data_IF_375435865713
#
_entry.id   IF_375435865713
#
_cell.length_a   1.000
_cell.length_b   1.000
_cell.length_c   1.000
_cell.angle_alpha   90.00
_cell.angle_beta   90.00
_cell.angle_gamma   90.00
#
_symmetry.space_group_name_H-M   'P 1'
#
loop_
_entity.id
_entity.type
_entity.pdbx_description
1 polymer ?
#
# COMPACT_ATOMS: atom_id res chain seq x y z
N UNK A 1 -24.49 -3.45 16.38
CA UNK A 1 -24.12 -4.46 16.34
C UNK A 1 -23.11 -5.65 15.18
N UNK A 2 -22.12 -4.84 15.04
CA UNK A 2 -21.03 -5.49 14.68
C UNK A 2 -20.05 -6.56 15.36
N UNK A 3 -20.56 -6.65 16.44
CA UNK A 3 -19.85 -7.48 17.39
C UNK A 3 -20.16 -9.10 17.14
N UNK A 4 -21.01 -9.02 16.12
CA UNK A 4 -21.41 -10.98 15.96
C UNK A 4 -21.10 -11.62 14.94
N UNK A 5 -20.21 -10.72 13.96
CA UNK A 5 -19.36 -11.70 12.74
C UNK A 5 -18.54 -12.46 13.40
N UNK A 6 -18.76 -13.93 13.48
CA UNK A 6 -17.99 -14.96 13.91
C UNK A 6 -17.00 -15.15 13.06
N UNK A 7 -17.35 -15.36 11.54
CA UNK A 7 -16.07 -15.63 10.60
C UNK A 7 -16.25 -15.03 9.18
N UNK A 8 -15.50 -15.47 8.56
CA UNK A 8 -15.40 -14.85 7.33
C UNK A 8 -16.47 -15.58 6.14
N UNK A 9 -17.29 -16.43 6.74
CA UNK A 9 -18.53 -16.84 6.01
C UNK A 9 -19.66 -16.38 6.57
N UNK A 10 -19.48 -15.11 7.43
CA UNK A 10 -21.07 -14.40 8.11
C UNK A 10 -21.73 -13.64 6.66
N UNK A 11 -23.06 -13.94 6.58
CA UNK A 11 -23.86 -13.39 5.41
C UNK A 11 -24.29 -12.06 5.81
N UNK A 12 -23.56 -11.33 6.66
CA UNK A 12 -24.07 -10.00 7.56
C UNK A 12 -22.44 -9.53 6.62
N UNK A 13 -21.71 -9.91 6.19
CA UNK A 13 -19.99 -9.56 5.26
C UNK A 13 -20.62 -9.02 3.90
N UNK A 14 -21.50 -9.93 3.57
CA UNK A 14 -22.17 -9.41 2.44
C UNK A 14 -23.06 -8.51 2.00
N UNK A 15 -23.96 -8.38 3.16
CA UNK A 15 -24.98 -7.41 3.26
C UNK A 15 -24.55 -5.95 3.43
N UNK A 16 -23.65 -6.30 4.52
CA UNK A 16 -22.95 -4.52 4.65
C UNK A 16 -21.72 -3.72 3.39
N UNK A 17 -21.29 -4.87 2.87
CA UNK A 17 -19.71 -4.60 2.42
C UNK A 17 -20.34 -3.56 1.25
N UNK A 18 -20.99 -3.44 0.60
CA UNK A 18 -21.53 -2.02 -0.06
C UNK A 18 -21.68 -1.13 0.22
N UNK A 19 -22.43 -0.90 1.26
CA UNK A 19 -23.23 0.21 2.11
C UNK A 19 -21.65 1.26 2.23
N UNK A 20 -20.58 0.72 2.32
CA UNK A 20 -18.94 1.40 2.88
C UNK A 20 -18.96 2.18 1.49
N UNK A 21 -19.28 1.98 0.38
CA UNK A 21 -18.98 3.21 -0.85
C UNK A 21 -19.72 4.09 -0.40
N UNK A 22 -20.58 4.67 -0.02
CA UNK A 22 -21.65 6.35 0.63
C UNK A 22 -20.68 5.88 2.04
N UNK A 23 -20.92 5.82 2.94
CA UNK A 23 -20.32 5.16 4.12
C UNK A 23 -18.96 6.05 4.17
N UNK A 24 -17.48 6.34 3.79
CA UNK A 24 -16.67 6.65 3.67
C UNK A 24 -16.74 7.84 3.17
N UNK A 25 -17.42 8.23 2.31
CA UNK A 25 -17.80 9.81 1.67
C UNK A 25 -18.98 10.78 2.51
N UNK A 26 -18.79 10.24 3.25
CA UNK A 26 -19.88 11.17 4.42
C UNK A 26 -19.33 12.63 4.66
N UNK A 27 -20.29 13.56 4.44
CA UNK A 27 -19.97 15.06 4.73
C UNK A 27 -19.54 15.60 6.14
N UNK A 28 -20.13 14.76 6.97
CA UNK A 28 -20.04 14.48 8.67
C UNK A 28 -18.83 14.15 8.71
N UNK A 29 -17.86 14.44 9.31
CA UNK A 29 -16.39 14.29 9.59
C UNK A 29 -16.60 13.58 10.59
N UNK A 30 -17.43 13.40 11.82
CA UNK A 30 -17.37 12.16 12.91
C UNK A 30 -18.06 11.42 12.41
N UNK A 31 -19.15 11.16 11.18
CA UNK A 31 -19.49 9.89 10.42
C UNK A 31 -18.83 9.36 9.67
N UNK A 32 -17.85 10.41 8.92
CA UNK A 32 -16.76 9.45 8.45
C UNK A 32 -15.58 8.80 8.83
N UNK A 33 -15.33 9.45 10.05
CA UNK A 33 -13.93 8.86 10.67
C UNK A 33 -15.37 7.08 11.61
N UNK A 34 -15.75 6.92 11.59
CA UNK A 34 -17.07 6.03 12.46
C UNK A 34 -17.28 4.78 11.15
N UNK A 35 -17.38 5.40 9.72
CA UNK A 35 -17.75 4.74 8.52
C UNK A 35 -16.37 4.19 8.28
N UNK A 36 -15.35 4.88 8.23
CA UNK A 36 -14.06 4.11 8.16
C UNK A 36 -13.31 3.62 8.98
N UNK A 37 -13.52 3.74 10.59
CA UNK A 37 -13.22 2.48 11.79
C UNK A 37 -14.36 1.42 11.18
N UNK A 38 -15.09 0.82 11.18
CA UNK A 38 -16.39 0.31 10.53
C UNK A 38 -15.99 -0.49 9.33
N UNK A 39 -15.14 0.09 8.38
CA UNK A 39 -14.66 -0.10 7.37
C UNK A 39 -12.98 -1.34 7.76
N UNK A 40 -12.53 -0.41 8.68
CA UNK A 40 -11.67 -1.47 9.08
C UNK A 40 -11.64 -2.37 9.61
N UNK A 41 -12.56 -2.73 10.53
CA UNK A 41 -13.29 -3.83 11.41
C UNK A 41 -13.68 -5.12 10.27
N UNK A 42 -14.59 -4.11 9.46
CA UNK A 42 -15.07 -5.18 8.28
C UNK A 42 -13.73 -5.98 7.51
N UNK A 43 -12.99 -5.07 7.08
CA UNK A 43 -11.84 -5.40 5.96
C UNK A 43 -10.93 -6.48 7.00
N UNK A 44 -10.98 -6.20 8.18
CA UNK A 44 -10.39 -7.55 9.60
C UNK A 44 -11.20 -9.02 8.95
N UNK A 45 -12.08 -9.01 8.57
CA UNK A 45 -12.82 -10.04 8.67
C UNK A 45 -13.06 -10.84 7.34
N UNK A 46 -13.18 -9.95 6.50
CA UNK A 46 -13.62 -9.70 4.45
C UNK A 46 -13.15 -10.75 4.49
N UNK A 47 -13.62 -11.42 3.14
CA UNK A 47 -12.54 -12.08 2.02
C UNK A 47 -12.22 -11.63 1.12
N UNK A 48 -10.96 -11.68 0.00
CA UNK A 48 -11.02 -11.58 -0.88
C UNK A 48 -12.19 -11.27 -2.04
N UNK A 49 -13.12 -11.76 -2.03
CA UNK A 49 -14.38 -11.94 -2.53
C UNK A 49 -15.40 -10.27 -2.11
N UNK A 50 -15.54 -10.23 -0.54
CA UNK A 50 -16.00 -9.07 0.03
C UNK A 50 -15.44 -7.87 -0.50
N UNK A 51 -14.13 -8.22 -0.38
CA UNK A 51 -13.58 -6.87 -0.70
C UNK A 51 -13.85 -6.46 -2.30
N UNK A 52 -13.11 -6.91 -3.51
CA UNK A 52 -13.70 -6.66 -4.54
C UNK A 52 -14.73 -6.33 -5.07
N UNK A 53 -16.06 -6.68 -4.42
CA UNK A 53 -17.31 -6.02 -5.06
C UNK A 53 -17.24 -4.76 -4.86
N UNK A 54 -16.51 -3.73 -4.06
CA UNK A 54 -16.98 -2.19 -3.94
C UNK A 54 -15.67 -1.59 -4.24
N UNK A 55 -14.45 -2.53 -3.95
CA UNK A 55 -13.12 -1.34 -3.85
C UNK A 55 -12.92 -0.38 -4.88
N UNK A 56 -13.40 -0.23 -5.96
CA UNK A 56 -12.93 0.18 -6.74
C UNK A 56 -13.21 2.06 -6.24
N UNK A 57 -15.22 2.16 -6.49
CA UNK A 57 -15.86 2.94 -5.52
C UNK A 57 -15.29 3.23 -4.28
N UNK A 58 -14.93 2.47 -3.56
CA UNK A 58 -14.32 2.51 -1.96
C UNK A 58 -12.96 3.36 -1.98
N UNK A 59 -11.71 2.95 -2.51
CA UNK A 59 -11.01 3.76 -2.58
C UNK A 59 -10.88 5.15 -3.37
N UNK A 60 -11.67 4.93 -4.67
CA UNK A 60 -11.98 6.37 -5.42
C UNK A 60 -12.70 7.60 -4.02
N UNK A 61 -13.20 7.50 -3.36
CA UNK A 61 -14.00 7.51 -2.56
C UNK A 61 -12.99 8.09 -0.89
N UNK A 62 -12.35 7.39 -0.73
CA UNK A 62 -11.05 7.40 0.42
C UNK A 62 -9.99 8.83 -0.17
N UNK A 63 -9.96 8.39 -1.48
CA UNK A 63 -8.90 9.05 -2.02
C UNK A 63 -9.34 10.88 -1.93
N UNK A 64 -10.65 10.85 -2.49
CA UNK A 64 -11.37 11.97 -2.81
C UNK A 64 -12.15 12.58 -1.33
N UNK A 65 -12.26 11.96 -0.58
CA UNK A 65 -13.07 12.47 0.86
C UNK A 65 -11.93 12.20 1.85
N UNK A 66 -11.40 11.36 1.83
CA UNK A 66 -10.35 10.87 3.42
C UNK A 66 -9.23 11.95 3.70
N UNK A 67 -8.20 11.31 2.36
CA UNK A 67 -6.55 12.10 2.37
C UNK A 67 -6.44 13.07 2.16
N UNK A 68 -7.66 14.19 2.11
CA UNK A 68 -7.39 15.53 2.05
C UNK A 68 -7.94 16.21 3.55
N UNK A 69 -8.43 15.20 4.48
CA UNK A 69 -8.95 15.62 5.54
C UNK A 69 -8.26 15.76 6.73
N UNK A 70 -8.15 15.36 8.07
CA UNK A 70 -7.50 15.99 9.18
C UNK A 70 -6.49 14.54 9.73
N UNK A 71 -5.48 14.60 10.00
CA UNK A 71 -4.34 13.40 10.61
C UNK A 71 -5.40 12.20 10.77
N UNK A 72 -6.48 12.38 11.65
CA UNK A 72 -6.57 10.96 11.99
C UNK A 72 -7.21 10.44 11.32
N UNK A 73 -8.62 10.56 9.72
CA UNK A 73 -9.41 10.39 9.11
C UNK A 73 -8.07 10.26 8.07
N UNK A 74 -7.30 10.92 7.73
CA UNK A 74 -6.15 10.34 6.78
C UNK A 74 -5.61 9.02 7.16
N UNK A 75 -5.44 8.66 8.47
CA UNK A 75 -4.85 7.63 8.80
C UNK A 75 -5.37 6.41 8.86
N UNK A 76 -7.05 6.81 9.12
CA UNK A 76 -8.22 5.62 9.14
C UNK A 76 -8.11 5.02 7.49
N UNK A 77 -7.97 6.38 6.69
CA UNK A 77 -8.10 5.62 5.27
C UNK A 77 -7.31 5.04 4.64
N UNK A 78 -6.07 5.43 5.19
CA UNK A 78 -4.42 5.13 5.08
C UNK A 78 -4.57 3.34 5.44
N UNK A 79 -4.81 3.05 6.75
CA UNK A 79 -5.13 1.46 7.07
C UNK A 79 -5.83 0.87 6.13
N UNK A 80 -7.50 1.47 5.95
CA UNK A 80 -8.54 0.81 4.91
C UNK A 80 -7.85 0.44 3.77
N UNK A 81 -7.25 1.38 2.90
CA UNK A 81 -6.43 1.00 1.62
C UNK A 81 -5.37 0.09 1.63
N UNK A 82 -4.67 -0.13 3.07
CA UNK A 82 -3.32 -0.93 3.31
C UNK A 82 -4.17 -2.50 3.53
N UNK A 83 -5.45 -2.55 4.50
CA UNK A 83 -5.97 -3.40 4.34
C UNK A 83 -6.69 -4.44 3.40
N UNK A 84 -6.95 -3.42 2.22
CA UNK A 84 -7.54 -3.38 0.68
C UNK A 84 -6.46 -4.59 -0.15
N UNK A 85 -5.10 -3.87 0.32
CA UNK A 85 -3.94 -4.67 -0.23
C UNK A 85 -3.68 -5.72 0.15
N UNK A 86 -3.92 -6.11 1.24
CA UNK A 86 -3.72 -7.29 2.26
C UNK A 86 -4.86 -8.41 1.52
N UNK A 87 -6.05 -8.17 1.06
CA UNK A 87 -7.03 -8.77 0.57
C UNK A 87 -7.13 -8.68 -0.93
N UNK A 88 -5.83 -8.90 -1.65
CA UNK A 88 -5.42 -9.10 -2.85
C UNK A 88 -5.68 -8.07 -3.99
N UNK A 89 -5.93 -6.91 -3.45
CA UNK A 89 -6.93 -5.88 -4.12
C UNK A 89 -5.76 -4.42 -4.64
N UNK A 90 -4.61 -4.40 -4.78
CA UNK A 90 -3.33 -3.85 -4.91
C UNK A 90 -3.66 -3.17 -6.32
N UNK A 91 -3.92 -3.68 -7.15
CA UNK A 91 -4.44 -3.33 -8.52
C UNK A 91 -5.45 -2.25 -8.25
N UNK A 92 -6.62 -2.30 -7.97
CA UNK A 92 -7.68 -1.07 -7.68
C UNK A 92 -6.98 0.16 -6.42
N UNK A 93 -5.90 -0.34 -5.62
CA UNK A 93 -5.98 0.87 -4.20
C UNK A 93 -5.06 1.43 -5.55
N UNK A 94 -3.70 1.01 -5.95
CA UNK A 94 -2.82 1.97 -6.49
C UNK A 94 -3.42 3.12 -7.99
N UNK A 95 -4.19 2.13 -8.85
CA UNK A 95 -4.93 3.13 -9.78
C UNK A 95 -5.92 4.15 -8.98
N UNK A 96 -6.63 3.77 -8.20
CA UNK A 96 -7.26 5.60 -6.98
C UNK A 96 -5.98 6.07 -6.68
N UNK A 97 -5.05 5.75 -6.28
CA UNK A 97 -4.37 7.00 -5.64
C UNK A 97 -3.30 7.68 -6.85
N UNK A 98 -2.86 6.76 -8.18
CA UNK A 98 -2.27 7.38 -9.37
C UNK A 98 -3.43 8.06 -9.81
N UNK A 99 -4.66 7.76 -10.01
CA UNK A 99 -5.87 8.98 -10.27
C UNK A 99 -5.59 10.33 -9.77
N UNK A 100 -5.57 10.07 -8.20
CA UNK A 100 -5.29 11.16 -7.01
C UNK A 100 -3.51 12.19 -7.14
N UNK A 101 -3.04 11.96 -8.17
CA UNK A 101 -1.69 12.36 -8.55
C UNK A 101 -2.14 13.47 -9.21
N UNK A 102 -2.94 13.84 -10.14
CA UNK A 102 -3.93 14.79 -10.73
C UNK A 102 -4.73 15.60 -10.00
N UNK A 103 -5.02 15.44 -8.92
CA UNK A 103 -5.98 15.84 -7.77
C UNK A 103 -5.62 17.77 -7.80
N UNK A 104 -6.84 18.56 -8.12
CA UNK A 104 -6.64 19.25 -7.61
C UNK A 104 -6.35 20.38 -6.36
N UNK A 105 -6.38 19.37 -5.30
CA UNK A 105 -5.75 20.29 -3.70
C UNK A 105 -4.88 19.25 -4.01
N UNK A 106 -3.64 19.90 -3.77
CA UNK A 106 -2.29 19.80 -3.64
C UNK A 106 -2.34 18.77 -2.32
N UNK A 107 -2.71 18.69 -1.18
CA UNK A 107 -2.60 18.16 0.04
C UNK A 107 -2.92 16.87 -0.31
N UNK A 108 -3.93 16.50 -1.36
CA UNK A 108 -4.67 15.19 -1.42
C UNK A 108 -3.58 14.56 -2.44
N UNK A 109 -2.91 15.46 -3.48
CA UNK A 109 -1.58 14.88 -4.10
C UNK A 109 -0.63 14.14 -2.95
N UNK A 110 -0.08 15.25 -2.34
CA UNK A 110 0.80 15.03 -1.65
C UNK A 110 0.16 13.33 -0.52
N UNK A 111 -0.57 13.59 -0.50
CA UNK A 111 -1.12 12.16 0.36
C UNK A 111 -1.62 10.83 -0.25
N UNK A 112 -1.69 10.96 -2.07
CA UNK A 112 -1.58 9.53 -2.41
C UNK A 112 -0.66 9.88 -2.99
N UNK A 113 0.58 9.87 -2.60
CA UNK A 113 1.84 9.69 -3.12
C UNK A 113 2.58 9.10 -1.25
N UNK A 114 2.33 9.46 -0.47
CA UNK A 114 2.78 9.39 0.73
C UNK A 114 2.18 7.17 0.81
N UNK A 115 0.64 7.67 0.66
CA UNK A 115 0.37 6.42 1.11
C UNK A 115 0.86 5.25 -0.41
N UNK A 116 1.41 5.54 -1.38
CA UNK A 116 2.05 5.33 -1.73
C UNK A 116 3.28 4.00 -1.70
N UNK A 117 4.05 5.25 -1.30
CA UNK A 117 5.35 4.72 -0.77
C UNK A 117 4.95 4.17 0.32
N UNK A 118 4.38 4.27 1.45
CA UNK A 118 4.04 3.61 2.60
C UNK A 118 3.51 1.93 2.35
N UNK A 119 2.68 1.89 0.98
CA UNK A 119 2.25 0.63 0.36
C UNK A 119 3.78 -0.31 -0.14
N UNK A 120 4.38 0.44 -0.95
CA UNK A 120 5.51 -0.03 -1.39
C UNK A 120 6.42 -0.11 -0.08
N UNK A 121 6.96 0.26 0.57
CA UNK A 121 7.54 -0.14 1.85
C UNK A 121 7.37 -1.50 2.28
N UNK A 122 5.70 -1.18 2.54
CA UNK A 122 5.36 -2.41 3.53
C UNK A 122 5.41 -3.72 2.80
N UNK A 123 5.03 -3.49 1.42
CA UNK A 123 4.04 -5.14 0.68
C UNK A 123 5.63 -5.44 -0.44
N UNK A 124 5.97 -3.99 -0.92
CA UNK A 124 7.33 -4.45 -2.14
C UNK A 124 6.64 -4.74 -3.12
N UNK A 125 7.58 -4.86 -4.69
CA UNK A 125 7.31 -4.68 -6.02
C UNK A 125 6.57 -6.25 -6.22
N UNK A 126 6.38 -7.11 -5.37
CA UNK A 126 5.63 -8.15 -5.95
C UNK A 126 4.20 -8.15 -6.11
N UNK A 127 3.83 -7.24 -5.33
CA UNK A 127 1.98 -7.02 -4.18
C UNK A 127 2.16 -5.75 -4.81
N UNK A 128 3.10 -4.81 -5.03
CA UNK A 128 2.51 -3.22 -5.71
C UNK A 128 3.37 -3.32 -6.82
N UNK A 129 2.79 -3.72 -8.05
CA UNK A 129 3.36 -3.81 -9.22
C UNK A 129 3.82 -2.15 -9.37
N UNK A 130 4.94 -1.78 -9.38
CA UNK A 130 5.77 -0.53 -9.69
C UNK A 130 4.99 0.31 -11.41
N UNK A 131 5.35 -0.52 -12.10
CA UNK A 131 5.16 0.37 -13.78
C UNK A 131 3.65 1.54 -13.68
N UNK A 132 2.70 1.27 -13.29
CA UNK A 132 1.49 2.18 -13.41
C UNK A 132 2.08 3.68 -12.59
N UNK A 133 2.91 3.21 -11.10
CA UNK A 133 3.05 4.58 -10.22
C UNK A 133 4.26 4.99 -11.09
N UNK A 134 5.31 4.35 -11.95
CA UNK A 134 6.76 5.00 -12.31
C UNK A 134 5.74 5.66 -13.48
N UNK A 135 4.92 5.66 -14.02
CA UNK A 135 4.34 6.26 -15.32
C UNK A 135 4.26 7.62 -15.11
N UNK A 136 3.27 7.68 -14.38
CA UNK A 136 2.90 8.80 -13.72
C UNK A 136 3.64 10.12 -12.84
N UNK A 137 4.89 9.39 -12.31
CA UNK A 137 5.86 10.66 -11.54
C UNK A 137 6.47 11.57 -12.11
N UNK A 138 6.92 11.16 -13.52
CA UNK A 138 7.51 12.65 -14.09
C UNK A 138 7.19 14.07 -13.64
N UNK A 139 5.40 14.35 -13.79
CA UNK A 139 5.19 15.66 -14.15
C UNK A 139 5.20 15.81 -12.17
N UNK A 140 5.20 14.92 -11.45
CA UNK A 140 4.89 15.21 -9.62
C UNK A 140 6.20 15.77 -9.27
N UNK A 141 7.53 14.87 -10.20
CA UNK A 141 9.17 15.47 -10.14
C UNK A 141 9.22 16.93 -10.15
N UNK A 142 8.35 17.69 -11.35
CA UNK A 142 8.31 18.98 -11.60
C UNK A 142 7.13 19.81 -11.20
N UNK A 143 6.27 19.57 -10.26
CA UNK A 143 5.21 20.29 -9.08
C UNK A 143 5.50 21.45 -9.23
N UNK A 144 4.32 22.30 -9.02
CA UNK A 144 4.86 23.38 -8.64
C UNK A 144 4.76 23.98 -6.93
N UNK A 145 4.21 22.55 -6.30
CA UNK A 145 3.92 22.56 -5.03
C UNK A 145 4.83 21.63 -4.73
N UNK A 146 5.95 22.33 -3.57
CA UNK A 146 7.41 21.65 -2.81
C UNK A 146 6.96 20.58 -2.39
N UNK A 147 5.94 20.37 -1.30
CA UNK A 147 5.91 19.24 -0.29
C UNK A 147 5.60 17.99 -1.56
N UNK A 148 4.68 17.87 -2.96
CA UNK A 148 4.86 17.08 -3.77
C UNK A 148 5.36 16.92 -4.17
N UNK A 149 6.36 17.57 -4.72
CA UNK A 149 7.59 17.48 -5.47
C UNK A 149 8.66 16.60 -4.74
N UNK A 150 8.67 17.50 -3.16
CA UNK A 150 9.45 16.39 -2.21
C UNK A 150 8.80 15.23 -2.16
N UNK A 151 8.20 14.56 -1.77
CA UNK A 151 7.37 12.95 -1.61
C UNK A 151 7.83 12.40 -3.07
N UNK A 152 7.61 13.07 -4.28
CA UNK A 152 7.51 12.54 -5.25
C UNK A 152 9.32 11.86 -5.18
N UNK A 153 9.90 12.97 -4.84
CA UNK A 153 11.34 12.37 -4.71
C UNK A 153 11.63 11.25 -4.14
N UNK A 154 11.00 11.30 -2.77
CA UNK A 154 11.50 10.47 -1.78
C UNK A 154 10.43 8.93 -2.21
N UNK A 155 9.46 9.16 -3.14
CA UNK A 155 9.09 8.06 -3.71
C UNK A 155 9.70 7.13 -4.69
N UNK A 156 10.54 8.41 -5.54
CA UNK A 156 11.47 7.58 -6.28
C UNK A 156 12.47 7.00 -5.68
N UNK A 157 13.37 7.35 -4.30
CA UNK A 157 14.20 6.55 -4.03
C UNK A 157 13.89 5.38 -3.22
N UNK A 158 13.01 5.38 -2.83
CA UNK A 158 12.21 4.07 -1.81
C UNK A 158 11.98 3.13 -3.54
N UNK A 159 11.69 3.22 -4.46
CA UNK A 159 11.43 1.77 -5.70
C UNK A 159 12.93 1.88 -6.17
N UNK A 160 13.65 2.95 -5.75
CA UNK A 160 15.26 2.61 -6.67
C UNK A 160 15.61 1.38 -5.72
N UNK A 161 15.36 0.85 -4.10
CA UNK A 161 15.65 0.19 -3.17
C UNK A 161 14.81 -1.00 -3.96
N UNK A 162 14.41 -0.86 -4.30
CA UNK A 162 12.72 -1.99 -4.43
C UNK A 162 13.85 -2.83 -5.81
N UNK A 163 13.58 -1.98 -6.69
CA UNK A 163 13.46 -2.28 -8.20
C UNK A 163 15.17 -2.27 -8.85
N UNK A 164 15.85 -1.82 -8.37
CA UNK A 164 17.11 -0.67 -8.75
C UNK A 164 17.47 0.17 -9.01
N UNK A 165 17.97 0.64 -8.94
CA UNK A 165 18.72 2.41 -9.18
C UNK A 165 18.46 2.29 -10.88
N UNK A 166 19.07 1.23 -11.63
CA UNK A 166 19.25 1.74 -12.68
C UNK A 166 17.88 1.58 -14.10
N UNK A 167 16.67 0.44 -13.24
CA UNK A 167 15.58 0.89 -13.73
C UNK A 167 15.22 2.25 -13.42
N UNK A 168 15.23 2.77 -12.05
CA UNK A 168 14.92 3.91 -12.08
C UNK A 168 15.21 4.79 -13.20
N UNK A 169 16.73 4.92 -13.06
CA UNK A 169 17.30 5.82 -14.23
C UNK A 169 16.88 6.05 -15.65
N UNK A 170 16.73 4.83 -16.47
CA UNK A 170 16.03 4.43 -17.66
C UNK A 170 14.64 4.84 -17.99
N UNK A 171 13.54 4.70 -16.56
CA UNK A 171 12.45 5.18 -16.57
C UNK A 171 12.13 6.58 -16.83
N UNK A 172 12.81 7.25 -15.29
CA UNK A 172 12.73 8.63 -15.10
C UNK A 172 13.25 9.27 -15.64
N UNK A 173 15.20 9.63 -15.44
CA UNK A 173 15.67 10.51 -15.47
C UNK A 173 15.66 11.06 -17.21
N UNK A 174 15.61 10.75 -17.85
CA UNK A 174 15.60 11.28 -19.60
C UNK A 174 14.81 12.87 -19.30
N UNK A 175 13.25 12.73 -18.60
CA UNK A 175 11.97 13.44 -18.20
C UNK A 175 12.41 14.59 -17.21
N UNK A 176 13.94 14.44 -16.57
CA UNK A 176 13.91 15.71 -15.53
C UNK A 176 15.28 16.56 -15.67
N UNK A 177 15.00 17.40 -15.26
CA UNK A 177 16.68 18.52 -14.94
C UNK A 177 17.40 17.79 -14.07
N UNK A 178 18.44 18.25 -14.56
CA UNK A 178 19.77 17.59 -13.83
C UNK A 178 20.43 18.13 -12.66
N UNK A 179 19.65 19.27 -11.69
CA UNK A 179 19.26 19.32 -10.31
C UNK A 179 18.68 18.41 -10.29
N UNK A 180 17.88 18.00 -10.12
CA UNK A 180 16.55 17.23 -9.70
C UNK A 180 17.19 15.60 -10.14
N UNK A 181 18.13 15.22 -10.70
CA UNK A 181 18.36 13.69 -11.37
C UNK A 181 19.79 14.22 -10.03
N UNK A 182 20.90 14.85 -10.06
CA UNK A 182 21.95 14.85 -8.79
C UNK A 182 21.27 14.44 -7.52
N UNK A 183 19.96 15.63 -6.92
CA UNK A 183 19.52 15.22 -5.83
C UNK A 183 19.21 13.71 -5.42
N UNK A 184 18.49 13.26 -6.38
CA UNK A 184 17.89 12.08 -6.66
C UNK A 184 19.30 10.91 -6.37
N UNK A 185 19.91 11.37 -7.50
CA UNK A 185 21.29 9.68 -7.26
C UNK A 185 22.05 9.90 -5.63
N UNK A 186 22.21 11.11 -4.90
CA UNK A 186 22.59 11.50 -4.05
C UNK A 186 21.99 10.62 -2.72
N UNK A 187 20.46 10.74 -2.68
CA UNK A 187 19.45 10.31 -2.08
C UNK A 187 19.73 8.55 -1.96
N UNK A 188 19.57 8.03 -3.56
CA UNK A 188 19.30 6.75 -3.94
C UNK A 188 20.78 6.15 -3.24
N UNK A 189 22.16 7.34 -3.43
CA UNK A 189 23.25 6.25 -2.57
C UNK A 189 23.15 6.31 -1.33
N UNK A 190 22.57 7.40 -0.55
CA UNK A 190 22.47 7.28 0.96
C UNK A 190 21.83 5.88 1.31
N UNK A 191 20.70 5.90 0.27
CA UNK A 191 19.95 4.63 0.54
C UNK A 191 20.41 3.26 0.73
N UNK A 192 20.87 3.25 -0.48
CA UNK A 192 22.08 1.98 -0.73
C UNK A 192 22.81 1.44 0.58
N UNK A 193 23.56 1.58 0.96
CA UNK A 193 24.13 1.58 2.32
C UNK A 193 22.65 0.66 3.55
N UNK A 194 21.99 1.20 3.12
CA UNK A 194 21.00 0.64 4.33
C UNK A 194 20.56 -1.25 4.01
N UNK A 195 21.21 -1.67 2.55
CA UNK A 195 20.91 -3.04 2.51
C UNK A 195 19.63 -3.03 1.70
N UNK A 196 18.99 -4.22 1.33
CA UNK A 196 17.87 -4.87 0.73
C UNK A 196 17.00 -4.73 1.13
N UNK A 197 15.67 -3.84 1.46
CA UNK A 197 14.56 -3.67 1.68
C UNK A 197 13.68 -4.81 2.28
N UNK A 198 13.18 -5.45 2.75
CA UNK A 198 12.00 -6.37 3.50
C UNK A 198 10.76 -6.05 3.15
N UNK A 199 9.90 -6.75 2.98
CA UNK A 199 8.39 -6.37 2.98
C UNK A 199 8.01 -6.49 4.47
N UNK A 200 7.21 -5.90 5.54
CA UNK A 200 6.96 -5.90 6.95
C UNK A 200 5.25 -5.92 6.70
N UNK A 201 4.61 -6.22 5.84
CA UNK A 201 3.06 -6.70 5.62
C UNK A 201 3.16 -7.67 4.20
N UNK A 202 2.12 -8.29 4.00
CA UNK A 202 1.95 -9.23 3.37
C UNK A 202 0.16 -9.14 3.57
N UNK A 203 0.24 -10.22 1.93
CA UNK A 203 -1.13 -10.70 2.03
C UNK A 203 -1.57 -11.45 2.46
N UNK A 204 -2.99 -11.89 2.74
CA UNK A 204 -3.24 -12.74 3.66
C UNK A 204 -2.98 -14.43 2.91
N UNK A 205 -2.19 -14.50 1.26
CA UNK A 205 -2.31 -15.86 1.17
C UNK A 205 -0.90 -15.63 1.57
N UNK A 206 -0.06 -14.83 1.39
CA UNK A 206 1.02 -15.06 1.77
C UNK A 206 1.28 -15.40 2.91
N UNK A 207 0.70 -14.36 4.04
CA UNK A 207 0.85 -15.18 5.30
C UNK A 207 0.50 -16.56 5.59
N UNK A 208 -0.76 -17.03 4.90
CA UNK A 208 -1.35 -18.72 4.61
C UNK A 208 0.16 -19.33 4.16
N UNK A 209 0.83 -18.68 3.21
CA UNK A 209 1.99 -19.49 2.60
C UNK A 209 2.99 -20.06 3.87
N UNK A 210 3.48 -18.74 4.23
CA UNK A 210 4.63 -19.00 5.30
C UNK A 210 4.35 -19.50 6.24
N UNK A 211 3.20 -19.24 6.95
CA UNK A 211 2.59 -20.25 8.00
C UNK A 211 2.58 -22.06 7.63
N UNK A 212 2.18 -22.14 6.80
CA UNK A 212 2.57 -23.70 6.04
C UNK A 212 3.69 -23.99 5.44
N UNK A 213 4.83 -23.07 5.48
CA UNK A 213 6.15 -23.77 5.34
C UNK A 213 6.69 -23.89 6.72
N UNK A 214 6.77 -22.66 7.63
CA UNK A 214 7.11 -23.14 8.80
C UNK A 214 6.55 -24.33 9.52
N UNK A 215 5.27 -24.81 9.03
CA UNK A 215 4.54 -25.57 10.11
C UNK A 215 5.16 -26.80 9.03
N UNK A 216 5.55 -27.03 8.09
CA UNK A 216 6.26 -28.20 7.37
C UNK A 216 8.40 -28.23 7.71
N UNK A 217 8.44 -26.95 8.19
CA UNK A 217 9.96 -27.35 8.55
C UNK A 217 10.32 -27.93 10.18
N UNK A 218 9.16 -27.21 11.04
CA UNK A 218 8.97 -28.07 12.17
C UNK A 218 8.30 -29.50 12.14
N UNK A 219 7.55 -29.47 11.56
CA UNK A 219 7.20 -31.19 10.87
C UNK A 219 8.58 -32.04 10.88
N UNK A 220 9.74 -31.62 10.06
CA UNK A 220 10.68 -32.53 9.33
C UNK A 220 11.77 -32.59 10.43
N UNK A 221 11.75 -32.15 11.56
CA UNK A 221 12.60 -32.17 12.79
C UNK A 221 14.39 -32.04 12.55
N UNK A 222 14.67 -31.60 13.22
CA UNK A 222 16.44 -31.73 13.25
C UNK A 222 16.70 -32.80 12.36
N UNK A 223 17.54 -32.92 11.50
CA UNK A 223 18.50 -33.98 10.66
C UNK A 223 19.46 -34.40 11.67
N UNK A 224 19.42 -35.54 12.24
CA UNK A 224 20.17 -36.01 13.13
C UNK A 224 21.53 -36.25 12.69
N UNK A 225 22.49 -35.51 12.85
CA UNK A 225 24.15 -35.60 12.32
C UNK A 225 24.40 -37.08 13.05
N UNK A 226 24.02 -38.24 12.13
CA UNK A 226 24.66 -39.56 12.71
C UNK A 226 26.14 -39.12 12.38
N UNK A 227 27.12 -38.87 13.42
CA UNK A 227 28.33 -39.35 13.20
C UNK A 227 28.78 -40.45 13.98
N UNK A 228 29.13 -41.45 13.21
CA UNK A 228 29.89 -42.73 12.88
C UNK A 228 30.60 -42.68 14.48
N UNK A 229 29.84 -44.20 15.06
CA UNK A 229 30.78 -45.01 16.24
C UNK A 229 32.42 -45.21 15.71
N UNK A 230 33.29 -44.96 16.33
CA UNK A 230 34.12 -45.28 16.62
C UNK A 230 34.49 -46.54 17.05
N UNK A 231 34.53 -47.68 17.16
CA UNK A 231 34.67 -49.40 17.89
C UNK A 231 35.68 -49.96 16.78
#
# INVERSE_FOLDING_TARGET
>A
ELARVYDEGDPLLSEYGGLFVKAVADSNAAAQDKALDALNAFLSKATEKHADRAVDKTCANIVNKALGARTGTVQRGTEALLKYIELEQASAVVDALVAGFTNKVPKVVVACIEVVLQAISAFGPKVIVPQPVLKTLPPLLESKDAKARDKAKELVVELSRWVGQELIRSALFKDMRDVTKADIETAMQAVAAMGKPKPTRFTRKEQLRQAALKAKEEAAGPVAAEGEAAG
#
